data_IF_056933958806
#
_entry.id   IF_056933958806
#
_cell.length_a   1.000
_cell.length_b   1.000
_cell.length_c   1.000
_cell.angle_alpha   90.00
_cell.angle_beta   90.00
_cell.angle_gamma   90.00
#
_symmetry.space_group_name_H-M   'P 1'
#
loop_
_entity.id
_entity.type
_entity.pdbx_description
1 polymer ?
#
# COMPACT_ATOMS: atom_id res chain seq x y z
N UNK A 1 -48.92 -9.34 -12.85
CA UNK A 1 -48.23 -8.09 -12.62
C UNK A 1 -47.58 -7.79 -11.36
N UNK A 2 -48.05 -7.64 -10.09
CA UNK A 2 -47.51 -7.91 -8.69
C UNK A 2 -46.35 -8.58 -8.68
N UNK A 3 -46.66 -10.14 -8.85
CA UNK A 3 -45.93 -11.08 -8.59
C UNK A 3 -44.76 -11.19 -9.70
N UNK A 4 -44.73 -10.70 -10.61
CA UNK A 4 -43.79 -10.63 -11.29
C UNK A 4 -42.95 -9.54 -11.01
N UNK A 5 -43.21 -8.35 -10.80
CA UNK A 5 -42.47 -7.41 -10.35
C UNK A 5 -41.75 -7.63 -8.70
N UNK A 6 -41.92 -8.61 -7.96
CA UNK A 6 -41.67 -8.98 -6.71
C UNK A 6 -40.37 -9.82 -7.36
N UNK A 7 -40.49 -11.12 -8.26
CA UNK A 7 -39.63 -11.90 -8.94
C UNK A 7 -38.32 -11.00 -9.25
N UNK A 8 -38.75 -10.43 -10.31
CA UNK A 8 -37.30 -9.18 -10.55
C UNK A 8 -36.81 -8.53 -9.79
N UNK A 9 -37.35 -7.72 -8.23
CA UNK A 9 -36.86 -7.77 -7.11
C UNK A 9 -35.91 -8.91 -6.31
N UNK A 10 -36.51 -9.88 -6.61
CA UNK A 10 -35.60 -10.56 -5.86
C UNK A 10 -34.88 -11.11 -6.69
N UNK A 11 -34.55 -11.62 -7.80
CA UNK A 11 -33.21 -11.75 -8.79
C UNK A 11 -32.48 -10.82 -9.00
N UNK A 12 -32.75 -9.36 -8.73
CA UNK A 12 -31.86 -8.57 -9.13
C UNK A 12 -30.84 -8.60 -7.90
N UNK A 13 -31.51 -8.52 -6.32
CA UNK A 13 -31.05 -8.62 -4.91
C UNK A 13 -29.74 -9.73 -5.04
N UNK A 14 -30.35 -11.00 -5.49
CA UNK A 14 -29.80 -12.25 -5.71
C UNK A 14 -28.60 -11.65 -6.34
N UNK A 15 -28.42 -11.25 -7.85
CA UNK A 15 -26.93 -10.64 -8.36
C UNK A 15 -26.38 -10.12 -7.89
N UNK A 16 -27.03 -8.76 -7.24
CA UNK A 16 -26.17 -7.75 -6.45
C UNK A 16 -25.26 -8.22 -5.13
N UNK A 17 -25.90 -9.14 -4.21
CA UNK A 17 -25.19 -9.68 -3.25
C UNK A 17 -23.85 -10.83 -3.79
N UNK A 18 -24.12 -11.77 -5.26
CA UNK A 18 -23.19 -12.79 -5.69
C UNK A 18 -22.27 -11.37 -6.21
N UNK A 19 -22.40 -10.38 -6.78
CA UNK A 19 -21.20 -9.63 -7.19
C UNK A 19 -20.50 -9.10 -6.39
N UNK A 20 -20.67 -8.30 -5.05
CA UNK A 20 -20.59 -8.44 -4.22
C UNK A 20 -19.18 -9.03 -3.37
N UNK A 21 -20.14 -10.99 -3.26
CA UNK A 21 -19.29 -10.91 -2.82
C UNK A 21 -17.64 -11.58 -3.52
N UNK A 22 -17.98 -11.63 -4.97
CA UNK A 22 -17.03 -11.43 -5.99
C UNK A 22 -15.65 -11.00 -6.17
N UNK A 23 -16.17 -9.43 -6.01
CA UNK A 23 -15.80 -8.19 -5.52
C UNK A 23 -14.71 -8.25 -4.44
N UNK A 24 -15.63 -8.68 -3.40
CA UNK A 24 -14.31 -9.10 -2.10
C UNK A 24 -13.28 -9.81 -2.46
N UNK A 25 -13.33 -11.19 -3.04
CA UNK A 25 -12.52 -11.81 -3.20
C UNK A 25 -11.89 -11.51 -4.04
N UNK A 26 -11.92 -10.49 -5.25
CA UNK A 26 -11.10 -10.18 -6.12
C UNK A 26 -9.97 -8.90 -5.22
N UNK A 27 -10.53 -7.96 -4.38
CA UNK A 27 -9.69 -7.30 -3.57
C UNK A 27 -8.93 -7.90 -2.43
N UNK A 28 -8.74 -9.13 -2.23
CA UNK A 28 -8.46 -9.66 -1.14
C UNK A 28 -7.02 -10.37 -2.27
N UNK A 29 -7.46 -10.41 -3.12
CA UNK A 29 -6.46 -11.13 -3.74
C UNK A 29 -5.54 -9.85 -4.97
N UNK A 30 -5.70 -8.48 -4.33
CA UNK A 30 -4.83 -7.83 -4.69
C UNK A 30 -3.52 -8.05 -5.18
N UNK A 31 -2.72 -8.22 -6.37
CA UNK A 31 -1.33 -9.21 -6.74
C UNK A 31 -0.61 -7.39 -6.24
N UNK A 32 0.24 -7.54 -4.90
CA UNK A 32 1.48 -6.29 -5.19
C UNK A 32 2.28 -6.71 -6.05
N UNK A 33 2.43 -5.93 -7.30
CA UNK A 33 4.03 -6.27 -7.59
C UNK A 33 4.80 -5.64 -6.92
N UNK A 34 5.96 -6.46 -5.76
CA UNK A 34 7.03 -5.96 -5.72
C UNK A 34 7.84 -6.12 -6.36
N UNK A 35 8.68 -5.43 -6.90
CA UNK A 35 10.24 -5.14 -7.51
C UNK A 35 11.30 -4.98 -6.52
N UNK A 36 11.73 -6.15 -6.71
CA UNK A 36 12.97 -5.80 -5.81
C UNK A 36 14.18 -5.43 -7.17
N UNK A 37 14.31 -3.94 -7.19
CA UNK A 37 15.78 -3.15 -7.28
C UNK A 37 16.62 -3.76 -6.37
N UNK A 38 17.34 -3.87 -6.90
CA UNK A 38 18.93 -4.03 -5.94
C UNK A 38 19.04 -3.10 -6.51
N UNK A 39 19.85 -2.29 -5.51
CA UNK A 39 20.23 -0.89 -5.35
C UNK A 39 21.64 -0.89 -4.68
N UNK A 40 21.98 -2.03 -5.52
CA UNK A 40 23.68 -1.68 -5.69
C UNK A 40 24.10 -1.16 -6.63
N UNK A 41 24.93 -0.02 -6.29
CA UNK A 41 25.55 0.88 -7.11
C UNK A 41 24.41 1.87 -7.30
N UNK A 42 23.64 1.96 -6.50
CA UNK A 42 22.69 3.51 -6.79
C UNK A 42 22.93 4.56 -5.66
N UNK A 43 23.42 5.22 -5.88
CA UNK A 43 23.87 6.43 -4.97
C UNK A 43 23.11 7.31 -4.45
N UNK A 44 21.99 6.86 -3.48
CA UNK A 44 20.55 8.10 -2.99
C UNK A 44 21.24 8.95 -2.23
N UNK A 45 20.92 9.93 -2.30
CA UNK A 45 21.81 11.59 -1.58
C UNK A 45 20.26 12.13 -1.53
N UNK A 46 19.74 12.40 -0.69
CA UNK A 46 18.50 13.44 -0.29
C UNK A 46 18.40 14.02 0.74
N UNK A 47 17.56 14.50 1.71
CA UNK A 47 17.05 15.02 2.66
C UNK A 47 16.27 14.37 3.53
N UNK A 48 16.02 13.66 4.63
CA UNK A 48 15.01 13.34 4.94
C UNK A 48 14.01 14.00 5.79
N UNK A 49 12.71 14.08 4.78
CA UNK A 49 11.70 14.85 5.02
C UNK A 49 10.76 14.54 6.06
N UNK A 50 10.23 13.11 6.02
CA UNK A 50 9.84 12.41 7.23
C UNK A 50 10.14 10.96 8.02
N UNK A 51 9.13 10.75 8.92
CA UNK A 51 9.74 9.55 9.78
C UNK A 51 8.56 8.56 9.75
N UNK A 52 8.07 7.23 9.78
CA UNK A 52 7.06 6.40 10.40
C UNK A 52 7.66 5.59 10.14
N UNK A 53 6.71 4.98 11.45
CA UNK A 53 6.76 3.28 11.99
C UNK A 53 5.60 2.61 11.19
N UNK A 54 5.58 1.54 10.22
CA UNK A 54 4.53 0.94 9.58
C UNK A 54 4.80 -0.42 9.85
N UNK A 55 3.69 -0.77 10.84
CA UNK A 55 4.16 -1.78 11.63
C UNK A 55 5.14 -2.22 12.69
N UNK A 56 6.13 -2.84 12.09
CA UNK A 56 7.47 -3.95 12.73
C UNK A 56 8.66 -2.60 12.09
N UNK A 57 8.44 -1.88 10.57
CA UNK A 57 9.08 -1.54 9.70
C UNK A 57 9.56 -0.20 9.77
N UNK A 58 10.87 0.08 9.94
CA UNK A 58 11.01 1.85 10.58
C UNK A 58 11.31 2.19 8.77
N UNK A 59 10.41 3.36 8.40
CA UNK A 59 10.12 4.04 7.51
C UNK A 59 11.32 5.27 7.36
N UNK A 60 11.72 6.04 6.48
CA UNK A 60 11.82 7.33 6.23
C UNK A 60 11.74 7.77 4.88
N UNK A 61 11.50 9.20 4.52
CA UNK A 61 11.01 9.61 3.05
C UNK A 61 11.81 10.63 3.01
N UNK A 62 12.70 10.24 2.10
CA UNK A 62 14.45 10.66 1.29
C UNK A 62 13.18 11.92 0.19
N UNK A 63 13.32 13.56 0.16
CA UNK A 63 13.24 14.34 -0.43
C UNK A 63 13.65 14.26 -2.03
N UNK A 64 12.43 13.51 -2.95
CA UNK A 64 12.73 13.87 -4.49
C UNK A 64 12.86 11.86 -4.93
N UNK A 65 13.13 11.32 -3.98
CA UNK A 65 13.04 9.38 -3.67
C UNK A 65 12.18 8.72 -3.72
N UNK A 66 11.38 9.10 -2.54
CA UNK A 66 10.49 8.31 -1.93
C UNK A 66 10.59 7.64 -0.29
N UNK A 67 9.83 6.76 0.03
CA UNK A 67 10.07 5.88 1.15
C UNK A 67 10.99 4.65 0.95
N UNK A 68 11.96 4.64 1.91
CA UNK A 68 12.75 3.47 2.59
C UNK A 68 12.58 2.78 3.53
N UNK A 69 12.96 1.55 3.83
CA UNK A 69 12.83 1.12 5.06
C UNK A 69 14.18 0.81 5.57
N UNK A 70 14.64 0.98 6.56
CA UNK A 70 15.56 1.11 7.26
C UNK A 70 15.50 0.42 8.88
N UNK A 71 16.88 -0.03 9.38
CA UNK A 71 17.27 -0.54 10.73
C UNK A 71 16.58 0.33 11.25
N UNK A 72 16.67 -0.20 12.58
CA UNK A 72 15.83 0.39 13.99
C UNK A 72 17.22 1.22 14.79
N UNK A 73 18.45 1.38 13.97
CA UNK A 73 19.68 2.08 14.71
C UNK A 73 19.59 3.39 13.63
N UNK A 74 19.68 3.26 12.73
CA UNK A 74 19.23 4.13 12.07
C UNK A 74 18.33 4.89 11.65
N UNK A 75 17.20 4.80 11.60
CA UNK A 75 15.89 5.14 11.82
C UNK A 75 16.05 5.81 13.26
N UNK A 76 16.64 5.87 14.38
CA UNK A 76 16.86 6.17 16.01
C UNK A 76 18.00 7.29 15.70
N UNK A 77 19.14 7.01 14.93
CA UNK A 77 20.17 8.36 14.41
C UNK A 77 19.38 9.62 13.60
N UNK A 78 18.72 9.27 12.65
CA UNK A 78 18.67 10.09 11.73
C UNK A 78 17.68 11.04 11.99
N UNK A 79 17.28 12.49 11.95
CA UNK A 79 16.28 13.25 12.21
C UNK A 79 16.03 14.04 11.07
N UNK A 80 14.93 14.70 10.75
CA UNK A 80 14.14 15.06 9.62
C UNK A 80 14.81 16.30 9.22
N UNK A 81 15.33 16.73 8.23
CA UNK A 81 16.69 17.78 7.96
C UNK A 81 18.29 17.06 7.56
N UNK A 82 17.90 15.81 7.62
CA UNK A 82 19.44 15.34 7.74
C UNK A 82 19.72 15.10 6.50
N UNK A 83 21.16 14.94 5.55
CA UNK A 83 21.26 14.29 4.40
C UNK A 83 21.94 13.00 4.68
N UNK A 84 21.25 12.18 3.55
CA UNK A 84 21.56 10.87 3.23
C UNK A 84 22.21 10.39 2.23
N UNK A 85 23.06 9.92 2.27
CA UNK A 85 23.58 8.74 1.87
C UNK A 85 23.27 7.62 1.78
N UNK A 86 22.72 6.61 0.86
CA UNK A 86 22.24 5.35 0.81
C UNK A 86 23.00 4.65 -0.29
#
# INVERSE_FOLDING_TARGET
>A
MKRFIALWIVLSAILNIWQSIQIKKLEEKRPIVIYKADNQGAEIKGRVVHKEKIGDLYTITIQNYGIFVVTQTSYETLRIGDEVKL
#
